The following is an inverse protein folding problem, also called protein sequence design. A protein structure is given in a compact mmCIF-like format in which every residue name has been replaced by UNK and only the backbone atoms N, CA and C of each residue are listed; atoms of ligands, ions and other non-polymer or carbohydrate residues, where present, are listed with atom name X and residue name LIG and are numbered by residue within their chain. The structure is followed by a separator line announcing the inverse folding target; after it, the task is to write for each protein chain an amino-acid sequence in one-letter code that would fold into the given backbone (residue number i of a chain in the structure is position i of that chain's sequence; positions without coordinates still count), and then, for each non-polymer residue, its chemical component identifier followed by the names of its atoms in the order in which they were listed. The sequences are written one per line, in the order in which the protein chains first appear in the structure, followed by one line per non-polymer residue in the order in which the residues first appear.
data_IF_532070071614
#
_entry.id   IF_532070071614
#
_cell.length_a   1.000
_cell.length_b   1.000
_cell.length_c   1.000
_cell.angle_alpha   90.00
_cell.angle_beta   90.00
_cell.angle_gamma   90.00
#
_symmetry.space_group_name_H-M   'P 1'
#
loop_
_entity.id
_entity.type
_entity.pdbx_description
1 polymer ?
#
# COMPACT_ATOMS: atom_id res chain seq x y z
N UNK A 1 -35.93 15.28 -42.82
CA UNK A 1 -35.07 15.98 -41.81
C UNK A 1 -34.32 14.81 -41.14
N UNK A 2 -32.49 15.10 -41.16
CA UNK A 2 -32.03 14.14 -40.91
C UNK A 2 -31.30 14.64 -39.46
N UNK A 3 -31.15 13.73 -38.65
CA UNK A 3 -31.58 14.25 -37.31
C UNK A 3 -29.43 13.76 -37.81
N UNK A 4 -28.53 14.71 -37.36
CA UNK A 4 -27.65 14.63 -37.29
C UNK A 4 -26.97 14.35 -35.34
N UNK A 5 -26.66 13.12 -35.09
CA UNK A 5 -26.41 12.88 -33.70
C UNK A 5 -24.69 13.19 -33.62
N UNK A 6 -24.29 13.79 -33.25
CA UNK A 6 -22.91 14.31 -32.61
C UNK A 6 -22.55 13.00 -31.13
N UNK A 7 -21.44 12.16 -31.31
CA UNK A 7 -21.16 11.48 -30.32
C UNK A 7 -20.21 12.47 -29.61
N UNK A 8 -20.59 12.30 -28.36
CA UNK A 8 -20.34 13.17 -26.98
C UNK A 8 -18.97 12.46 -26.60
N UNK A 9 -17.55 13.08 -26.99
CA UNK A 9 -16.45 12.28 -26.78
C UNK A 9 -16.43 12.75 -25.02
N UNK A 10 -16.28 11.70 -23.44
CA UNK A 10 -16.26 11.87 -22.89
C UNK A 10 -14.93 11.81 -22.39
N UNK A 11 -14.03 12.50 -22.58
CA UNK A 11 -12.45 12.39 -22.31
C UNK A 11 -12.71 12.68 -20.60
N UNK A 12 -12.46 11.64 -20.60
CA UNK A 12 -11.79 10.58 -19.03
C UNK A 12 -10.38 11.01 -19.12
N UNK A 13 -10.49 11.62 -17.89
CA UNK A 13 -9.41 12.31 -17.59
C UNK A 13 -8.10 10.84 -16.63
N UNK A 14 -7.23 10.43 -17.32
CA UNK A 14 -6.73 8.73 -16.70
C UNK A 14 -5.52 10.26 -16.21
N UNK A 15 -5.60 9.65 -15.15
CA UNK A 15 -4.69 10.45 -14.11
C UNK A 15 -3.33 9.69 -14.09
N UNK A 16 -2.27 9.90 -14.56
CA UNK A 16 -1.21 9.27 -14.96
C UNK A 16 -0.77 8.64 -13.46
N UNK A 17 -0.58 7.77 -13.50
CA UNK A 17 -0.03 6.81 -12.11
C UNK A 17 1.76 7.43 -12.07
N UNK A 18 1.78 7.44 -10.85
CA UNK A 18 3.07 8.11 -9.98
C UNK A 18 3.85 6.71 -10.59
N UNK A 19 5.13 7.39 -10.70
CA UNK A 19 6.45 6.27 -10.58
C UNK A 19 6.13 4.79 -9.17
N UNK A 20 5.88 5.52 -8.05
CA UNK A 20 5.31 4.91 -6.90
C UNK A 20 4.60 3.57 -7.24
N UNK A 21 3.87 3.97 -8.25
CA UNK A 21 2.46 3.10 -8.16
C UNK A 21 2.95 2.10 -9.26
N UNK A 22 3.41 2.51 -10.39
CA UNK A 22 3.85 1.57 -11.68
C UNK A 22 4.75 0.61 -10.69
N UNK A 23 5.57 1.04 -10.34
CA UNK A 23 6.71 0.11 -9.16
C UNK A 23 6.25 -0.49 -8.11
N UNK A 24 5.46 -0.42 -7.58
CA UNK A 24 4.24 -0.88 -6.89
C UNK A 24 3.70 -2.07 -7.28
N UNK A 25 3.05 -1.60 -8.85
CA UNK A 25 2.39 -2.41 -9.13
C UNK A 25 2.98 -3.90 -9.95
N UNK A 26 3.95 -3.75 -10.60
CA UNK A 26 4.38 -4.60 -10.71
C UNK A 26 5.22 -5.54 -9.30
N UNK A 27 5.27 -4.83 -8.55
CA UNK A 27 5.92 -5.75 -6.90
C UNK A 27 4.95 -6.69 -6.44
N UNK A 28 3.42 -6.43 -6.30
CA UNK A 28 2.27 -7.15 -5.72
C UNK A 28 2.47 -7.67 -6.97
N UNK A 29 2.19 -8.13 -8.06
CA UNK A 29 2.09 -9.57 -8.80
C UNK A 29 2.86 -10.39 -8.50
N UNK A 30 4.34 -10.30 -8.15
CA UNK A 30 5.10 -11.22 -7.48
C UNK A 30 4.37 -12.50 -6.72
N UNK A 31 4.91 -13.84 -7.13
CA UNK A 31 4.19 -14.65 -5.72
C UNK A 31 4.75 -14.63 -4.69
N UNK A 32 5.55 -13.64 -4.15
CA UNK A 32 6.09 -13.61 -2.67
C UNK A 32 4.82 -12.60 -2.10
N UNK A 33 4.51 -12.68 -0.72
CA UNK A 33 4.06 -11.60 -0.45
C UNK A 33 4.67 -10.99 -0.32
N UNK A 34 3.38 -9.83 -0.37
CA UNK A 34 4.02 -7.96 0.23
C UNK A 34 3.39 -7.02 0.71
N UNK A 35 3.87 -6.79 1.55
CA UNK A 35 3.39 -5.68 2.51
C UNK A 35 3.51 -4.51 2.02
N UNK A 36 2.36 -3.68 1.81
CA UNK A 36 2.30 -2.47 1.50
C UNK A 36 2.39 -1.26 2.93
N UNK A 37 2.81 -0.80 3.11
CA UNK A 37 2.75 0.35 4.59
C UNK A 37 2.57 2.11 3.86
N UNK A 38 1.41 2.35 3.88
CA UNK A 38 0.95 3.63 3.38
C UNK A 38 1.32 4.66 4.45
N UNK A 39 2.30 5.75 4.31
CA UNK A 39 2.17 6.26 5.41
C UNK A 39 2.83 7.78 5.29
N UNK A 40 3.17 8.07 6.33
CA UNK A 40 3.71 9.84 6.31
C UNK A 40 5.04 10.42 6.89
N UNK A 41 5.55 11.02 7.01
CA UNK A 41 6.67 11.64 8.17
C UNK A 41 6.32 12.55 9.36
N UNK A 42 5.10 13.19 9.02
CA UNK A 42 4.51 14.19 9.45
C UNK A 42 3.11 13.40 10.41
N UNK A 43 3.02 12.30 9.56
CA UNK A 43 1.90 11.72 10.94
C UNK A 43 2.35 10.87 12.12
N UNK A 44 1.14 11.44 13.15
CA UNK A 44 1.30 11.19 14.54
C UNK A 44 1.76 9.51 14.86
N UNK A 45 0.38 8.86 13.80
CA UNK A 45 0.35 7.65 14.11
C UNK A 45 1.12 7.09 13.68
N UNK A 46 1.66 6.95 12.32
CA UNK A 46 2.37 6.52 11.96
C UNK A 46 3.44 6.28 12.76
N UNK A 47 4.20 7.78 13.07
CA UNK A 47 5.23 7.58 14.05
C UNK A 47 5.45 6.60 15.24
N UNK A 48 3.98 6.89 15.82
CA UNK A 48 3.98 6.11 16.67
C UNK A 48 4.36 4.29 16.83
N UNK A 49 3.92 4.10 15.50
CA UNK A 49 3.87 2.59 14.97
C UNK A 49 5.70 2.51 14.70
N UNK A 50 6.37 3.07 14.15
CA UNK A 50 8.17 3.22 14.29
C UNK A 50 8.39 3.02 15.41
N UNK A 51 8.04 4.05 16.42
CA UNK A 51 8.91 4.00 17.84
C UNK A 51 8.70 2.64 18.87
N UNK A 52 7.10 1.67 18.46
CA UNK A 52 7.41 0.70 19.03
C UNK A 52 8.56 -0.17 18.36
N UNK A 53 9.30 -0.67 17.48
CA UNK A 53 9.83 -1.37 16.87
C UNK A 53 9.30 -2.70 16.60
N UNK A 54 8.29 -2.09 16.21
CA UNK A 54 7.19 -3.79 15.75
C UNK A 54 7.80 -3.72 14.45
N UNK A 55 8.08 -2.76 13.73
CA UNK A 55 8.15 -3.08 12.23
C UNK A 55 9.73 -3.90 11.98
N UNK A 56 10.80 -2.97 12.33
CA UNK A 56 11.93 -3.64 12.44
C UNK A 56 11.79 -4.86 12.94
N UNK A 57 10.94 -5.57 14.10
CA UNK A 57 11.04 -6.74 14.24
C UNK A 57 10.19 -7.94 12.98
N UNK A 58 9.33 -7.46 12.75
CA UNK A 58 8.47 -7.81 11.79
C UNK A 58 9.28 -8.16 11.25
N UNK A 59 9.65 -7.15 10.10
CA UNK A 59 10.81 -7.29 8.86
C UNK A 59 12.13 -8.60 8.79
N UNK A 60 12.30 -8.57 10.18
CA UNK A 60 13.79 -9.57 10.27
C UNK A 60 12.95 -10.67 10.87
N UNK A 61 11.85 -10.94 10.85
CA UNK A 61 11.23 -12.24 11.60
C UNK A 61 10.28 -12.79 10.11
N UNK A 62 10.41 -11.94 9.30
CA UNK A 62 9.62 -12.43 7.73
C UNK A 62 10.42 -12.20 6.49
N UNK A 63 11.73 -12.57 6.58
CA UNK A 63 13.05 -12.36 5.44
C UNK A 63 11.93 -13.02 4.24
N UNK A 64 11.39 -13.39 3.78
CA UNK A 64 10.98 -13.60 2.78
C UNK A 64 9.63 -12.99 1.89
N UNK A 65 8.94 -12.01 2.65
CA UNK A 65 8.07 -11.22 2.32
C UNK A 65 8.37 -9.80 1.91
N UNK A 66 8.11 -9.67 1.14
CA UNK A 66 8.83 -8.06 0.54
C UNK A 66 7.63 -6.60 1.04
N UNK A 67 8.67 -5.83 2.03
CA UNK A 67 8.04 -4.86 2.48
C UNK A 67 8.08 -3.70 1.50
N UNK A 68 7.12 -2.82 1.23
CA UNK A 68 7.07 -1.28 0.62
C UNK A 68 6.65 -0.30 1.43
N UNK A 69 7.06 0.75 2.01
CA UNK A 69 7.08 1.71 2.44
C UNK A 69 6.76 2.76 1.61
N UNK A 70 5.61 3.22 1.68
CA UNK A 70 5.42 4.16 0.49
C UNK A 70 4.93 5.33 1.31
N UNK A 71 5.61 6.74 1.25
CA UNK A 71 5.04 7.87 1.77
C UNK A 71 4.15 8.51 0.78
N UNK A 72 3.06 9.12 0.86
CA UNK A 72 2.02 9.32 0.72
C UNK A 72 1.61 10.69 1.14
N UNK A 73 1.15 11.76 0.34
CA UNK A 73 0.65 13.20 0.84
C UNK A 73 2.35 13.80 2.01
N UNK A 74 3.20 13.87 1.17
CA UNK A 74 4.45 14.02 1.87
C UNK A 74 5.21 15.20 0.76
N UNK A 75 4.38 15.87 -0.08
CA UNK A 75 4.97 16.77 -1.14
C UNK A 75 6.50 15.82 -1.91
N UNK A 76 6.35 14.84 -2.18
CA UNK A 76 7.14 13.99 -3.06
C UNK A 76 8.06 13.61 -2.49
N UNK A 77 8.30 13.93 -1.00
CA UNK A 77 9.14 13.08 -0.13
C UNK A 77 9.25 11.89 0.28
N UNK A 78 10.23 10.79 0.18
CA UNK A 78 9.55 9.33 0.60
C UNK A 78 10.20 8.95 1.81
N UNK A 79 10.73 10.16 2.81
CA UNK A 79 10.50 10.15 4.25
C UNK A 79 11.84 8.59 4.85
N UNK A 80 12.77 8.26 3.83
CA UNK A 80 13.74 7.41 4.17
C UNK A 80 14.66 7.99 5.45
N UNK A 81 14.73 9.46 6.04
CA UNK A 81 15.59 9.71 6.70
C UNK A 81 14.88 9.43 8.30
N UNK A 82 13.22 9.39 8.35
CA UNK A 82 12.81 8.75 9.34
C UNK A 82 13.27 7.39 9.76
N UNK A 83 12.54 6.34 8.47
CA UNK A 83 13.16 5.08 8.15
C UNK A 83 14.16 4.68 8.80
N UNK A 84 15.63 5.36 8.45
CA UNK A 84 16.85 4.94 8.49
C UNK A 84 16.94 5.42 10.62
N UNK A 85 16.33 6.21 11.13
CA UNK A 85 16.30 5.89 12.81
C UNK A 85 15.60 5.08 13.27
N UNK A 86 15.20 4.34 12.65
CA UNK A 86 14.56 3.28 13.54
C UNK A 86 15.12 1.76 12.72
N UNK A 87 15.91 1.86 11.88
CA UNK A 87 16.88 0.83 11.44
C UNK A 87 16.50 -0.25 10.20
N UNK A 88 14.96 1.00 10.16
CA UNK A 88 14.25 -0.02 8.61
C UNK A 88 14.42 -0.44 7.19
N UNK A 89 14.98 1.29 7.08
CA UNK A 89 15.74 1.72 5.12
C UNK A 89 16.93 0.67 5.04
N UNK A 90 17.58 0.16 5.61
CA UNK A 90 18.69 -0.39 5.68
C UNK A 90 18.30 -2.43 5.15
N UNK A 91 16.76 -2.75 5.65
CA UNK A 91 16.51 -3.94 5.77
C UNK A 91 16.40 -4.43 4.31
N UNK A 92 17.13 -5.60 3.76
CA UNK A 92 17.78 -6.24 2.29
C UNK A 92 15.75 -6.58 1.97
N UNK A 93 14.91 -6.67 2.45
CA UNK A 93 13.56 -7.33 1.98
C UNK A 93 12.55 -5.65 2.26
N UNK A 94 12.89 -4.66 1.95
CA UNK A 94 12.59 -3.36 2.21
C UNK A 94 12.92 -2.64 0.85
N UNK A 95 11.47 -1.95 0.47
CA UNK A 95 11.72 -1.08 -0.36
C UNK A 95 11.11 0.60 0.28
N UNK A 96 11.85 1.45 -0.42
CA UNK A 96 10.93 2.67 0.01
C UNK A 96 11.03 3.47 -1.09
N UNK A 97 9.77 4.21 -1.03
CA UNK A 97 8.83 4.73 -1.99
C UNK A 97 8.37 6.04 -1.93
N UNK A 98 8.22 7.33 -2.72
CA UNK A 98 7.51 8.35 -2.39
C UNK A 98 6.76 8.38 -3.15
N UNK A 99 5.72 8.87 -2.99
CA UNK A 99 4.70 9.47 -3.95
C UNK A 99 4.58 11.11 -4.24
N UNK A 100 4.40 11.46 -5.22
CA UNK A 100 4.33 12.89 -5.65
C UNK A 100 3.66 13.56 -5.33
N UNK A 101 2.55 13.61 -5.22
CA UNK A 101 1.21 13.92 -4.43
C UNK A 101 1.18 14.79 -3.43
N UNK A 102 0.70 16.32 -3.22
CA UNK A 102 1.11 17.15 -2.27
C UNK A 102 0.10 16.48 -1.17
N UNK A 103 0.71 17.08 0.91
CA UNK A 103 0.07 16.83 1.47
C UNK A 103 -1.16 17.35 1.33
N UNK A 104 -1.73 18.55 1.51
CA UNK A 104 -3.06 19.00 1.16
C UNK A 104 -3.34 19.70 -0.17
N UNK A 105 -4.65 20.05 -0.62
CA UNK A 105 -5.37 21.01 -1.60
C UNK A 105 -6.28 19.63 -2.49
N UNK A 106 -6.49 20.03 -3.12
CA UNK A 106 -7.45 19.27 -4.47
C UNK A 106 -6.33 18.40 -5.24
N UNK A 107 -5.38 18.43 -5.35
CA UNK A 107 -4.35 17.22 -6.41
C UNK A 107 -4.24 16.33 -4.79
N UNK A 108 -4.27 16.42 -3.63
CA UNK A 108 -4.16 15.59 -2.88
C UNK A 108 -4.57 13.73 -3.50
N UNK A 109 -3.84 12.90 -3.72
CA UNK A 109 -4.41 11.76 -3.81
C UNK A 109 -5.19 11.15 -3.15
N UNK A 110 -6.23 10.39 -3.81
CA UNK A 110 -8.03 10.14 -2.59
C UNK A 110 -7.48 8.20 -2.96
N UNK A 111 -6.78 7.49 -3.97
CA UNK A 111 -6.64 6.48 -4.07
C UNK A 111 -5.18 6.08 -4.17
N UNK A 112 -4.62 4.67 -4.02
CA UNK A 112 -3.18 4.41 -3.89
C UNK A 112 -3.38 2.86 -4.89
N UNK A 113 -2.49 2.41 -5.84
CA UNK A 113 -2.49 1.40 -6.44
C UNK A 113 -3.75 0.46 -6.60
N UNK A 114 -5.38 1.46 -7.14
CA UNK A 114 -7.00 1.04 -7.02
C UNK A 114 -7.21 0.97 -6.08
N UNK A 115 -6.45 1.22 -5.27
CA UNK A 115 -7.42 0.79 -3.78
C UNK A 115 -7.71 2.44 -3.01
N UNK A 116 -9.11 2.42 -2.99
CA UNK A 116 -9.06 3.66 -1.66
C UNK A 116 -7.96 4.17 -0.49
N UNK A 117 -8.00 5.28 -0.81
CA UNK A 117 -6.91 6.16 0.53
C UNK A 117 -7.14 7.82 0.93
N UNK A 118 -8.00 7.14 2.30
CA UNK A 118 -8.90 8.20 2.80
C UNK A 118 -8.19 9.22 4.11
N UNK A 119 -7.28 7.52 4.70
CA UNK A 119 -6.31 7.69 5.85
C UNK A 119 -4.88 6.83 5.85
N UNK A 120 -4.32 7.46 6.90
CA UNK A 120 -2.88 7.02 7.20
C UNK A 120 -2.65 7.07 8.81
N UNK A 121 -2.14 5.92 8.93
CA UNK A 121 -1.31 4.82 8.06
C UNK A 121 -2.22 3.48 7.46
N UNK A 122 -1.88 2.89 6.57
CA UNK A 122 -2.50 1.90 5.91
C UNK A 122 -1.84 1.14 5.40
N UNK A 123 -1.99 -0.43 5.89
CA UNK A 123 -1.12 -1.58 5.79
C UNK A 123 -2.37 -2.38 4.64
N UNK A 124 -1.43 -2.86 3.39
CA UNK A 124 -2.08 -4.00 2.49
C UNK A 124 -1.35 -4.91 2.70
N UNK A 125 -1.40 -6.32 2.43
CA UNK A 125 -1.07 -7.42 2.14
C UNK A 125 -1.21 -8.06 0.85
N UNK A 126 -0.47 -8.26 0.45
CA UNK A 126 -0.61 -8.78 -1.82
C UNK A 126 0.04 -10.24 -1.39
N UNK A 127 -0.30 -11.71 -2.51
CA UNK A 127 0.28 -12.38 -2.63
C UNK A 127 -0.05 -12.78 -4.27
N UNK A 128 0.72 -13.11 -5.07
CA UNK A 128 0.49 -13.09 -6.57
C UNK A 128 -0.73 -12.30 -7.10
N UNK A 129 -0.63 -11.26 -6.81
CA UNK A 129 -1.27 -9.98 -7.62
C UNK A 129 -2.82 -9.95 -6.68
N UNK A 130 -3.37 -10.85 -6.17
CA UNK A 130 -4.65 -11.06 -5.00
C UNK A 130 -4.20 -10.41 -4.16
N UNK A 131 -4.77 -9.25 -3.53
CA UNK A 131 -5.03 -8.20 -1.96
C UNK A 131 -5.77 -9.04 -1.10
N UNK A 132 -4.73 -9.69 -0.25
CA UNK A 132 -5.21 -10.64 0.76
C UNK A 132 -5.63 -9.74 2.21
N UNK A 133 -5.11 -8.41 2.26
CA UNK A 133 -5.88 -7.97 3.69
C UNK A 133 -5.65 -6.13 3.60
N UNK A 134 -6.93 -5.91 3.75
CA UNK A 134 -6.62 -4.11 3.50
C UNK A 134 -7.27 -3.47 5.14
N UNK A 135 -5.88 -2.96 5.56
CA UNK A 135 -6.15 -2.14 6.90
C UNK A 135 -6.31 -0.75 6.50
N UNK A 136 -7.30 -0.23 6.46
CA UNK A 136 -7.33 1.67 6.33
C UNK A 136 -7.63 2.40 7.12
N UNK A 137 -7.41 1.93 8.32
CA UNK A 137 -7.31 2.50 9.44
C UNK A 137 -6.56 2.53 10.69
N UNK A 138 -6.26 3.59 11.32
CA UNK A 138 -5.24 3.38 12.52
C UNK A 138 -3.94 2.77 12.41
N UNK A 139 -3.33 2.50 13.95
CA UNK A 139 -2.27 1.45 14.26
C UNK A 139 -2.37 0.29 14.02
N UNK A 140 -1.62 -0.08 13.14
CA UNK A 140 -1.57 -2.07 12.56
C UNK A 140 -1.14 -2.21 14.55
N UNK A 141 -1.87 -3.42 14.56
CA UNK A 141 -0.94 -4.08 15.67
C UNK A 141 -0.48 -5.41 15.27
N UNK A 142 0.96 -5.56 15.82
CA UNK A 142 1.56 -5.89 15.29
C UNK A 142 1.37 -7.68 15.20
N UNK A 143 1.43 -8.33 16.63
CA UNK A 143 0.51 -9.58 16.60
C UNK A 143 -0.31 -9.76 15.03
N UNK A 144 -1.46 -8.62 15.20
CA UNK A 144 -2.55 -9.31 13.96
C UNK A 144 -2.11 -9.01 12.75
N UNK A 145 -0.86 -8.14 12.63
CA UNK A 145 -0.22 -8.10 11.18
C UNK A 145 -0.05 -9.46 10.83
N UNK A 146 0.84 -9.82 12.40
CA UNK A 146 1.70 -11.31 11.98
C UNK A 146 0.94 -12.24 11.99
N UNK A 147 -0.16 -12.37 12.24
CA UNK A 147 -1.20 -13.16 11.53
C UNK A 147 -1.78 -13.74 10.41
N UNK A 148 -1.77 -12.50 10.37
CA UNK A 148 -2.57 -11.87 8.42
C UNK A 148 -1.24 -12.32 7.59
N UNK A 149 0.19 -12.37 8.09
CA UNK A 149 1.01 -12.66 6.91
C UNK A 149 1.08 -14.03 6.66
N UNK A 150 0.74 -14.72 8.07
CA UNK A 150 0.70 -16.16 8.19
C UNK A 150 -0.47 -16.76 7.13
N UNK A 151 -1.38 -16.20 7.75
CA UNK A 151 -3.14 -16.47 6.74
C UNK A 151 -2.73 -16.04 5.30
N UNK A 152 -1.90 -15.33 4.66
CA UNK A 152 -1.73 -15.06 3.76
C UNK A 152 -0.53 -15.37 2.79
N UNK A 153 0.18 -16.96 3.22
CA UNK A 153 1.22 -17.49 3.11
C UNK A 153 0.64 -18.74 2.54
N UNK A 154 -0.85 -18.96 3.09
CA UNK A 154 -1.39 -20.29 2.73
C UNK A 154 -1.90 -20.22 1.27
N UNK A 155 -2.65 -21.22 0.56
CA UNK A 155 -2.91 -21.30 -0.38
C UNK A 155 -4.34 -20.61 0.04
N UNK A 156 -5.31 -19.90 -0.46
CA UNK A 156 -6.43 -19.60 -0.16
C UNK A 156 -7.08 -20.40 -1.21
N UNK A 157 -7.82 -21.06 -0.64
CA UNK A 157 -9.19 -21.88 -1.92
C UNK A 157 -9.91 -20.97 -1.97
N UNK A 158 -10.52 -20.83 -2.90
CA UNK A 158 -12.14 -20.62 -2.89
C UNK A 158 -13.07 -21.76 -3.10
N UNK A 159 -12.62 -22.96 -2.91
CA UNK A 159 -13.21 -23.91 -2.23
C UNK A 159 -14.09 -23.72 -0.87
N UNK A 160 -15.55 -23.30 -1.01
CA UNK A 160 -16.52 -23.07 -0.34
C UNK A 160 -17.51 -22.02 -0.52
N UNK A 161 -17.82 -21.42 -2.04
CA UNK A 161 -18.88 -20.93 -2.08
C UNK A 161 -20.14 -22.09 -2.16
N UNK A 162 -20.83 -21.98 -0.98
CA UNK A 162 -22.22 -23.24 -0.67
C UNK A 162 -22.69 -23.15 -2.29
N UNK A 163 -23.15 -23.71 -3.01
CA UNK A 163 -23.76 -23.62 -4.15
C UNK A 163 -25.10 -23.35 -3.77
N UNK A 164 -25.82 -22.11 -4.56
CA UNK A 164 -26.93 -21.76 -4.17
C UNK A 164 -28.17 -22.04 -5.03
N UNK A 165 -28.49 -23.93 -4.59
CA UNK A 165 -29.68 -24.63 -5.09
C UNK A 165 -30.99 -23.63 -4.88
#
# INVERSE_FOLDING_TARGET
MLRLILPVFVAGTMYAQSAAQEKLADAIKSPQTTVVHLWAAWCSNCQAELKTGGWTKMINENPQVKFYFVSVWNDGQDGRAMLNKFGIAAQPNVTILGDPGPRRGENKIKQFAGLPLSWIPATWIYKGGDLRYALNYGEVRFPVLQQFLTDSQSEWSHKGEPSIE
#
